data_IF_718700663493
#
_entry.id   IF_718700663493
#
_cell.length_a   1.000
_cell.length_b   1.000
_cell.length_c   1.000
_cell.angle_alpha   90.00
_cell.angle_beta   90.00
_cell.angle_gamma   90.00
#
_symmetry.space_group_name_H-M   'P 1'
#
loop_
_entity.id
_entity.type
_entity.pdbx_description
1 polymer ?
#
# COMPACT_ATOMS: atom_id res chain seq x y z
N UNK A 1 -2.94 -24.13 -4.26
CA UNK A 1 -1.88 -24.73 -3.06
C UNK A 1 -2.04 -23.42 -1.90
N UNK A 2 -2.86 -23.04 -1.67
CA UNK A 2 -3.40 -21.92 -0.19
C UNK A 2 -2.91 -20.97 0.09
N UNK A 3 -1.73 -20.48 -0.37
CA UNK A 3 -1.10 -19.85 0.09
C UNK A 3 -1.75 -17.99 -0.30
N UNK A 4 -2.93 -17.88 -1.13
CA UNK A 4 -3.15 -16.82 -0.99
C UNK A 4 -4.39 -16.58 -0.09
N UNK A 5 -4.94 -18.22 0.31
CA UNK A 5 -6.17 -18.45 0.96
C UNK A 5 -5.73 -17.95 2.82
N UNK A 6 -4.34 -18.39 2.56
CA UNK A 6 -3.37 -17.93 4.03
C UNK A 6 -3.22 -16.40 4.55
N UNK A 7 -2.45 -16.31 3.38
CA UNK A 7 -2.32 -14.15 3.72
C UNK A 7 -3.58 -13.67 4.08
N UNK A 8 -4.74 -14.11 3.06
CA UNK A 8 -6.12 -13.83 3.30
C UNK A 8 -6.63 -13.92 4.95
N UNK A 9 -7.01 -15.09 5.14
CA UNK A 9 -6.95 -15.77 6.73
C UNK A 9 -6.20 -14.61 7.73
N UNK A 10 -4.52 -14.91 7.56
CA UNK A 10 -3.95 -13.88 8.42
C UNK A 10 -3.93 -12.62 8.39
N UNK A 11 -4.52 -12.31 7.87
CA UNK A 11 -4.99 -10.73 7.26
C UNK A 11 -5.85 -10.20 7.43
N UNK A 12 -7.28 -11.19 7.81
CA UNK A 12 -8.40 -11.23 8.77
C UNK A 12 -9.32 -10.73 7.38
N UNK A 13 -9.20 -10.97 6.30
CA UNK A 13 -9.67 -11.00 4.83
C UNK A 13 -10.33 -11.47 4.31
N UNK A 14 -9.88 -13.41 5.06
CA UNK A 14 -11.08 -14.31 5.21
C UNK A 14 -12.81 -14.13 5.09
N UNK A 15 -13.37 -14.59 4.09
CA UNK A 15 -14.86 -14.54 5.01
C UNK A 15 -15.10 -16.03 4.96
N UNK A 16 -14.49 -17.23 4.76
CA UNK A 16 -14.49 -18.59 5.51
C UNK A 16 -15.15 -18.68 6.77
N UNK A 17 -15.27 -20.25 7.14
CA UNK A 17 -14.97 -20.67 8.60
C UNK A 17 -13.52 -20.67 9.02
N UNK A 18 -12.50 -20.21 9.70
CA UNK A 18 -11.86 -20.28 9.81
C UNK A 18 -11.40 -21.25 11.24
N UNK A 19 -10.26 -21.73 11.70
CA UNK A 19 -9.60 -22.45 13.18
C UNK A 19 -8.33 -22.28 13.44
N UNK A 20 -8.33 -22.13 14.67
CA UNK A 20 -6.94 -21.93 15.14
C UNK A 20 -7.03 -20.20 15.63
N UNK A 21 -5.23 -20.16 16.48
CA UNK A 21 -5.54 -19.09 17.06
C UNK A 21 -4.40 -17.89 16.30
N UNK A 22 -4.50 -16.99 15.77
CA UNK A 22 -3.63 -16.01 15.31
C UNK A 22 -3.10 -15.15 16.47
N UNK A 23 -1.85 -14.98 16.77
CA UNK A 23 -1.28 -14.16 18.34
C UNK A 23 -1.03 -13.42 17.24
N UNK A 24 -0.58 -11.50 17.78
CA UNK A 24 0.50 -10.65 17.68
C UNK A 24 1.10 -9.93 19.04
N UNK A 25 2.47 -10.08 18.57
CA UNK A 25 3.33 -9.80 19.87
C UNK A 25 2.64 -10.54 21.24
N UNK A 26 2.38 -11.67 21.27
CA UNK A 26 1.26 -12.72 22.69
C UNK A 26 0.35 -12.39 23.01
N UNK A 27 -0.50 -11.32 22.29
CA UNK A 27 -1.93 -11.01 21.95
C UNK A 27 -2.83 -11.78 21.35
N UNK A 28 -4.14 -12.47 21.22
CA UNK A 28 -4.91 -12.53 20.18
C UNK A 28 -5.24 -11.76 19.06
N UNK A 29 -5.00 -11.93 18.03
CA UNK A 29 -5.82 -11.04 16.94
C UNK A 29 -7.22 -10.77 16.99
N UNK A 30 -7.19 -9.58 16.91
CA UNK A 30 -8.86 -9.26 16.38
C UNK A 30 -8.61 -9.17 14.69
N UNK A 31 -9.62 -8.83 13.89
CA UNK A 31 -9.49 -8.79 12.52
C UNK A 31 -9.36 -7.38 12.63
N UNK A 32 -9.83 -5.96 13.54
CA UNK A 32 -9.48 -4.81 13.58
C UNK A 32 -8.09 -4.33 14.09
N UNK A 33 -7.39 -5.31 14.89
CA UNK A 33 -6.18 -5.04 15.23
C UNK A 33 -5.38 -5.18 14.02
N UNK A 34 -5.65 -6.76 13.57
CA UNK A 34 -4.68 -7.05 11.79
C UNK A 34 -4.57 -5.23 10.94
N UNK A 35 -6.02 -4.88 10.75
CA UNK A 35 -6.24 -4.26 9.95
C UNK A 35 -5.38 -2.69 10.38
N UNK A 36 -5.15 -2.45 11.64
CA UNK A 36 -4.53 -1.46 12.29
C UNK A 36 -2.86 -1.52 12.37
N UNK A 37 -2.53 -2.84 12.62
CA UNK A 37 -1.05 -2.95 13.08
C UNK A 37 -0.21 -3.67 11.56
N UNK A 38 -1.12 -3.85 10.43
CA UNK A 38 -0.55 -4.95 9.50
C UNK A 38 -0.82 -4.07 7.94
N UNK A 39 -0.57 -4.63 6.85
CA UNK A 39 -0.40 -3.72 5.85
C UNK A 39 -0.25 -5.02 4.67
N UNK A 40 -1.30 -4.73 3.56
CA UNK A 40 -1.48 -5.87 2.47
C UNK A 40 -1.49 -5.44 1.42
N UNK A 41 -0.93 -5.94 0.48
CA UNK A 41 -0.37 -5.70 -1.02
C UNK A 41 -0.99 -6.80 -1.91
N UNK A 42 -1.85 -6.50 -2.33
CA UNK A 42 -2.82 -6.99 -3.29
C UNK A 42 -1.93 -7.50 -4.32
N UNK A 43 -2.02 -8.62 -4.90
CA UNK A 43 -1.79 -9.54 -6.55
C UNK A 43 -1.68 -8.65 -7.57
N UNK A 44 -2.82 -7.72 -7.95
CA UNK A 44 -3.32 -6.55 -9.22
C UNK A 44 -2.49 -5.51 -7.86
N UNK A 45 -2.09 -4.34 -9.17
CA UNK A 45 -1.95 -2.80 -9.07
C UNK A 45 -3.27 -2.19 -9.32
N UNK A 46 -3.81 -1.93 -8.72
CA UNK A 46 -5.24 -0.67 -8.27
C UNK A 46 -4.47 0.48 -8.48
N UNK A 47 -4.15 1.04 -9.60
CA UNK A 47 -4.06 2.56 -9.68
C UNK A 47 -4.22 3.48 -10.46
N UNK A 48 -4.26 4.43 -10.65
CA UNK A 48 -4.99 5.54 -11.68
C UNK A 48 -4.39 5.66 -13.04
N UNK A 49 -4.56 5.57 -14.15
CA UNK A 49 -3.65 5.69 -15.03
C UNK A 49 -2.79 7.24 -15.57
N UNK A 50 -3.73 8.14 -14.85
CA UNK A 50 -3.73 9.38 -15.32
C UNK A 50 -2.99 10.10 -14.61
N UNK A 51 -2.90 9.35 -13.75
CA UNK A 51 -1.56 10.24 -12.30
C UNK A 51 -0.71 9.92 -12.70
N UNK A 52 0.36 11.23 -11.74
CA UNK A 52 1.72 10.99 -11.55
C UNK A 52 2.11 9.83 -10.15
N UNK A 53 3.31 8.98 -10.32
CA UNK A 53 3.98 8.79 -9.21
C UNK A 53 3.69 9.41 -8.18
N UNK A 54 4.32 10.85 -8.17
CA UNK A 54 4.15 11.25 -6.64
C UNK A 54 2.80 11.84 -6.62
N UNK A 55 1.96 12.42 -7.33
CA UNK A 55 0.32 12.55 -7.59
C UNK A 55 -0.29 11.42 -6.27
N UNK A 56 -0.73 10.03 -7.06
CA UNK A 56 -0.80 9.11 -6.72
C UNK A 56 -0.41 8.87 -5.19
N UNK A 57 0.72 9.44 -5.00
CA UNK A 57 1.46 8.82 -3.46
C UNK A 57 0.96 9.91 -2.75
N UNK A 58 0.76 11.04 -3.12
CA UNK A 58 0.46 12.49 -1.94
C UNK A 58 -1.33 12.10 -1.72
N UNK A 59 -1.94 11.64 -3.02
CA UNK A 59 -3.37 11.21 -2.55
C UNK A 59 -3.65 10.68 -2.06
N UNK A 60 -2.86 9.19 -1.94
CA UNK A 60 -3.17 8.21 -1.03
C UNK A 60 -2.27 8.49 0.29
N UNK A 61 -1.63 9.77 0.16
CA UNK A 61 -1.09 10.06 2.08
C UNK A 61 -1.98 10.70 2.62
N UNK A 62 -2.79 11.63 1.80
CA UNK A 62 -3.66 12.63 2.53
C UNK A 62 -5.09 11.46 2.95
N UNK A 63 -5.38 10.12 2.26
CA UNK A 63 -6.58 9.71 2.37
C UNK A 63 -6.13 9.06 3.42
N UNK A 64 -4.68 8.16 3.83
CA UNK A 64 -4.14 7.65 5.28
C UNK A 64 -3.45 7.74 6.24
N UNK A 65 -3.23 8.90 6.41
CA UNK A 65 -2.60 9.47 7.29
C UNK A 65 -3.48 10.50 8.04
N UNK A 66 -3.89 10.69 9.22
CA UNK A 66 -4.39 11.84 9.97
C UNK A 66 -4.14 13.17 9.55
N UNK A 67 -5.31 13.70 10.07
CA UNK A 67 -5.64 15.06 9.48
C UNK A 67 -5.10 16.38 10.32
N UNK A 68 -3.81 15.55 11.64
CA UNK A 68 -3.05 16.38 11.93
C UNK A 68 -1.73 16.86 11.38
N UNK A 69 -1.44 16.25 10.22
CA UNK A 69 -0.18 15.86 9.17
C UNK A 69 -0.52 17.58 8.60
N UNK A 70 0.35 18.02 8.33
CA UNK A 70 0.45 19.50 7.99
C UNK A 70 1.22 19.05 6.76
N UNK A 71 1.00 19.86 5.61
CA UNK A 71 1.37 19.73 3.93
C UNK A 71 2.66 18.93 3.93
N UNK A 72 3.13 20.14 4.47
CA UNK A 72 5.21 19.79 4.71
C UNK A 72 5.41 18.34 4.92
N UNK A 73 4.97 18.03 5.94
CA UNK A 73 5.39 16.83 6.80
C UNK A 73 4.70 15.36 5.45
N UNK A 74 3.60 15.40 5.03
CA UNK A 74 3.17 14.45 3.76
C UNK A 74 4.14 14.59 3.02
N UNK A 75 4.27 16.00 2.48
CA UNK A 75 5.26 16.15 1.34
C UNK A 75 6.66 15.51 1.74
N UNK A 76 7.05 15.38 2.33
CA UNK A 76 8.55 14.64 3.15
C UNK A 76 8.21 13.42 2.84
N UNK A 77 7.44 13.15 3.33
CA UNK A 77 6.72 11.14 3.80
C UNK A 77 7.05 10.51 2.39
N UNK A 78 5.84 11.71 1.48
CA UNK A 78 5.90 11.18 0.24
C UNK A 78 7.32 10.76 -0.85
N UNK A 79 7.95 12.02 -0.47
CA UNK A 79 9.60 12.19 -1.20
C UNK A 79 10.17 10.85 -0.37
N UNK A 80 10.38 10.76 1.02
CA UNK A 80 10.86 9.27 1.38
C UNK A 80 10.65 8.21 0.66
N UNK A 81 9.08 7.80 0.68
CA UNK A 81 8.61 6.49 -0.10
C UNK A 81 9.32 6.64 -1.25
N UNK A 82 9.40 7.73 -2.17
CA UNK A 82 10.10 7.80 -3.26
C UNK A 82 11.23 6.87 -3.66
N UNK A 83 12.13 7.75 -2.57
CA UNK A 83 13.26 7.24 -2.31
C UNK A 83 13.77 6.24 -2.36
N UNK A 84 12.80 5.57 -1.20
CA UNK A 84 12.84 3.97 -0.39
C UNK A 84 12.73 2.81 -1.49
N UNK A 85 11.52 3.11 -2.29
CA UNK A 85 11.08 2.68 -3.26
C UNK A 85 11.85 2.70 -5.12
N UNK A 86 12.84 3.36 -4.76
CA UNK A 86 13.97 3.39 -6.31
C UNK A 86 12.46 4.10 -7.33
N UNK A 87 12.41 5.08 -6.90
CA UNK A 87 10.90 6.17 -8.09
C UNK A 87 11.57 7.27 -8.88
N UNK A 88 12.60 7.95 -7.92
CA UNK A 88 13.18 9.35 -8.60
C UNK A 88 13.10 9.46 -9.25
N UNK A 89 13.75 8.59 -10.46
CA UNK A 89 13.31 8.57 -11.77
C UNK A 89 11.84 8.91 -12.86
N UNK A 90 11.08 8.21 -12.06
CA UNK A 90 9.97 8.53 -12.26
C UNK A 90 8.53 8.86 -11.81
N UNK A 91 9.04 9.69 -10.88
CA UNK A 91 8.38 10.87 -9.78
C UNK A 91 6.84 11.12 -10.78
N UNK A 92 7.35 11.71 -11.79
CA UNK A 92 6.46 12.92 -12.33
C UNK A 92 6.32 12.36 -13.44
N UNK A 93 6.19 11.09 -13.82
CA UNK A 93 5.54 9.93 -14.85
C UNK A 93 4.16 9.91 -14.72
N UNK A 94 3.79 9.55 -15.45
CA UNK A 94 2.05 9.05 -15.73
C UNK A 94 2.30 7.76 -15.55
N UNK A 95 1.44 7.23 -14.48
CA UNK A 95 0.94 5.38 -14.27
C UNK A 95 0.96 4.73 -15.41
N UNK A 96 -0.25 5.18 -16.12
CA UNK A 96 -0.45 4.70 -17.54
C UNK A 96 -1.43 3.42 -16.83
N UNK A 97 -2.15 2.90 -18.19
CA UNK A 97 -2.74 1.24 -18.70
C UNK A 97 -2.67 0.71 -19.60
N UNK A 98 -3.62 0.03 -19.80
CA UNK A 98 -3.37 -0.51 -20.98
C UNK A 98 -3.41 0.83 -22.21
N UNK A 99 -4.66 1.66 -22.22
CA UNK A 99 -4.15 2.33 -23.00
C UNK A 99 -3.25 3.44 -23.28
N UNK A 100 -2.88 3.92 -22.41
CA UNK A 100 -1.85 5.08 -22.09
C UNK A 100 -0.25 4.30 -21.55
N UNK A 101 0.42 4.60 -22.02
CA UNK A 101 1.45 3.90 -21.52
C UNK A 101 2.20 4.80 -20.69
N UNK A 102 2.86 4.16 -19.44
CA UNK A 102 3.28 5.15 -18.75
C UNK A 102 4.57 3.87 -17.70
N UNK A 103 4.64 4.49 -16.51
CA UNK A 103 5.15 3.49 -15.76
C UNK A 103 5.81 1.54 -16.33
N UNK A 104 6.79 1.07 -15.84
CA UNK A 104 6.91 -0.51 -16.07
C UNK A 104 5.93 -0.87 -15.42
N UNK A 105 5.68 -2.24 -15.10
CA UNK A 105 4.78 -2.85 -14.27
C UNK A 105 5.93 -3.23 -12.96
N UNK A 106 6.97 -3.37 -13.23
CA UNK A 106 7.73 -3.09 -11.96
C UNK A 106 8.10 -1.81 -10.96
N UNK A 107 7.56 -0.91 -11.63
CA UNK A 107 7.62 0.26 -10.96
C UNK A 107 5.92 0.38 -10.39
N UNK A 108 4.94 -0.59 -11.02
CA UNK A 108 3.37 -0.27 -10.50
C UNK A 108 3.54 -0.88 -9.34
N UNK A 109 4.33 -1.72 -9.33
CA UNK A 109 4.33 -3.12 -8.56
C UNK A 109 4.91 -2.50 -7.11
N UNK A 110 6.25 -1.52 -6.99
CA UNK A 110 6.64 -0.93 -6.03
C UNK A 110 5.76 0.24 -5.56
N UNK A 111 5.04 1.08 -6.56
CA UNK A 111 3.85 2.19 -6.20
C UNK A 111 2.70 1.69 -5.16
N UNK A 112 2.57 0.04 -5.50
CA UNK A 112 1.63 -0.33 -4.73
C UNK A 112 2.21 -0.56 -3.59
N UNK A 113 3.42 -0.79 -3.30
CA UNK A 113 4.11 -1.02 -2.29
C UNK A 113 4.24 -0.09 -1.12
N UNK A 114 4.49 1.00 -2.16
CA UNK A 114 4.79 2.39 -1.42
C UNK A 114 3.57 3.04 -0.79
N UNK A 115 2.22 3.16 -1.28
CA UNK A 115 0.77 3.12 -0.89
C UNK A 115 0.51 2.63 0.48
N UNK A 116 1.64 1.16 0.61
CA UNK A 116 0.99 0.86 2.12
C UNK A 116 2.07 1.07 3.20
N UNK A 117 3.33 1.73 2.62
CA UNK A 117 4.66 2.44 3.25
C UNK A 117 4.12 3.38 4.24
N UNK A 118 3.38 4.54 3.32
CA UNK A 118 2.62 5.57 4.08
C UNK A 118 2.44 5.24 5.42
N UNK A 119 1.87 4.47 5.63
CA UNK A 119 1.09 4.29 7.13
C UNK A 119 2.12 4.05 7.93
N UNK A 120 3.27 3.68 8.05
CA UNK A 120 4.55 3.11 9.03
C UNK A 120 3.76 1.71 9.39
N UNK A 121 3.24 0.92 8.98
CA UNK A 121 2.52 0.06 9.20
C UNK A 121 3.02 -1.10 10.36
#
# INVERSE_FOLDING_TARGET
SGKTSLLDVISGRSTGVTTGVISYNGQQCTREMMRQKSSYVLQADRLLPTLTVRETLTYMAYLKLPGHFKPSDIDKKVQSVIIDMGLIHVAESRIGGTVIRGVSGGEKRRISIGVQLLKDP
#
